data_IF_784974538951
#
_entry.id   IF_784974538951
#
_cell.length_a   1.000
_cell.length_b   1.000
_cell.length_c   1.000
_cell.angle_alpha   90.00
_cell.angle_beta   90.00
_cell.angle_gamma   90.00
#
_symmetry.space_group_name_H-M   'P 1'
#
loop_
_entity.id
_entity.type
_entity.pdbx_description
1 polymer ?
#
# COMPACT_ATOMS: atom_id res chain seq x y z
N UNK A 1 15.98 19.13 24.61
CA UNK A 1 15.79 18.10 24.03
C UNK A 1 14.45 17.31 23.46
N UNK A 2 13.34 17.72 24.15
CA UNK A 2 12.03 16.69 23.42
C UNK A 2 11.27 17.73 22.04
N UNK A 3 12.15 19.22 22.18
CA UNK A 3 11.52 18.93 20.35
C UNK A 3 12.55 18.82 19.41
N UNK A 4 13.98 18.17 20.01
CA UNK A 4 14.80 17.66 19.04
C UNK A 4 14.39 15.82 18.89
N UNK A 5 13.95 15.62 19.38
CA UNK A 5 13.63 14.03 19.33
C UNK A 5 12.42 14.11 18.60
N UNK A 6 11.17 14.94 18.59
CA UNK A 6 10.20 14.92 17.96
C UNK A 6 10.23 15.25 16.85
N UNK A 7 11.53 16.31 16.42
CA UNK A 7 11.61 16.48 15.10
C UNK A 7 12.50 15.05 14.15
N UNK A 8 12.99 14.49 14.93
CA UNK A 8 14.30 13.34 14.32
C UNK A 8 13.07 12.13 13.96
N UNK A 9 11.77 11.68 14.92
CA UNK A 9 10.79 10.88 15.08
C UNK A 9 10.49 11.67 13.48
N UNK A 10 9.68 12.60 13.46
CA UNK A 10 9.34 13.26 12.29
C UNK A 10 10.11 12.74 11.00
N UNK A 11 11.45 13.17 10.81
CA UNK A 11 12.73 12.77 10.00
C UNK A 11 12.45 11.50 9.47
N UNK A 12 12.36 11.03 10.63
CA UNK A 12 12.21 8.80 10.58
C UNK A 12 11.34 8.66 9.71
N UNK A 13 10.09 9.18 10.02
CA UNK A 13 8.92 9.02 9.50
C UNK A 13 8.66 8.94 7.96
N UNK A 14 9.24 10.57 7.59
CA UNK A 14 9.10 10.87 6.62
C UNK A 14 9.84 10.19 5.84
N UNK A 15 11.41 9.30 6.19
CA UNK A 15 11.83 9.17 5.10
C UNK A 15 11.50 7.58 5.11
N UNK A 16 11.07 6.59 6.46
CA UNK A 16 10.18 5.72 5.74
C UNK A 16 9.43 5.36 5.07
N UNK A 17 8.02 6.79 5.05
CA UNK A 17 7.19 6.85 3.88
C UNK A 17 7.69 7.10 2.46
N UNK A 18 8.74 7.57 2.37
CA UNK A 18 9.04 7.99 0.69
C UNK A 18 10.15 6.32 0.30
N UNK A 19 10.47 5.96 1.40
CA UNK A 19 10.87 4.42 0.91
C UNK A 19 9.94 3.44 0.80
N UNK A 20 8.61 4.08 1.19
CA UNK A 20 7.64 2.37 1.11
C UNK A 20 7.09 2.96 -0.22
N UNK A 21 6.78 4.46 -0.51
CA UNK A 21 6.70 4.80 -1.84
C UNK A 21 7.56 4.63 -2.90
N UNK A 22 8.35 4.69 -2.87
CA UNK A 22 9.75 4.41 -4.18
C UNK A 22 9.59 2.52 -3.80
N UNK A 23 9.05 2.02 -3.00
CA UNK A 23 9.37 0.50 -3.00
C UNK A 23 7.67 0.31 -3.82
N UNK A 24 6.77 0.74 -3.51
CA UNK A 24 5.77 0.10 -4.20
C UNK A 24 5.66 0.41 -5.62
N UNK A 25 6.03 1.61 -6.08
CA UNK A 25 6.45 1.49 -7.32
C UNK A 25 7.43 1.25 -7.94
N UNK A 26 8.18 0.45 -7.32
CA UNK A 26 9.23 -0.23 -8.24
C UNK A 26 9.00 -1.33 -8.45
N UNK A 27 8.03 -1.79 -7.57
CA UNK A 27 7.34 -3.38 -7.69
C UNK A 27 6.19 -3.42 -9.12
N UNK A 28 5.24 -2.19 -8.87
CA UNK A 28 4.54 -2.23 -9.53
C UNK A 28 4.54 -1.81 -11.52
N UNK A 29 6.06 -1.32 -11.15
CA UNK A 29 6.58 -0.94 -12.41
C UNK A 29 7.39 -2.50 -13.29
N UNK A 30 8.03 -3.05 -12.38
CA UNK A 30 8.49 -3.96 -12.23
C UNK A 30 7.41 -5.77 -12.46
N UNK A 31 6.17 -5.51 -12.13
CA UNK A 31 5.54 -6.23 -12.65
C UNK A 31 4.65 -6.24 -14.18
N UNK A 32 4.55 -4.52 -14.21
CA UNK A 32 4.00 -4.10 -15.47
C UNK A 32 4.99 -4.30 -16.48
N UNK A 33 6.19 -4.46 -16.02
CA UNK A 33 7.40 -4.60 -17.70
C UNK A 33 7.46 -6.33 -17.61
N UNK A 34 6.99 -7.05 -16.47
CA UNK A 34 7.06 -8.70 -16.82
C UNK A 34 5.78 -8.97 -17.84
N UNK A 35 4.36 -8.71 -17.39
CA UNK A 35 3.64 -8.16 -18.01
C UNK A 35 3.61 -8.12 -19.46
N UNK A 36 3.99 -6.85 -19.55
CA UNK A 36 4.68 -6.70 -21.27
C UNK A 36 5.39 -7.54 -22.08
N UNK A 37 6.27 -8.18 -21.57
CA UNK A 37 7.34 -8.69 -22.25
C UNK A 37 6.32 -10.64 -22.37
N UNK A 38 5.67 -11.27 -21.44
CA UNK A 38 4.86 -12.22 -21.61
C UNK A 38 3.69 -11.88 -22.34
N UNK A 39 3.08 -10.90 -22.88
CA UNK A 39 2.26 -10.46 -24.03
C UNK A 39 3.20 -10.28 -25.45
N UNK A 40 3.82 -9.78 -25.20
CA UNK A 40 4.76 -10.24 -26.15
C UNK A 40 5.79 -11.68 -26.85
N UNK A 41 5.96 -12.39 -25.65
CA UNK A 41 6.16 -13.79 -26.13
C UNK A 41 4.61 -14.64 -26.70
N UNK A 42 3.57 -14.38 -26.13
CA UNK A 42 2.96 -15.28 -26.18
C UNK A 42 2.26 -14.72 -27.80
N UNK A 43 2.06 -13.20 -27.92
CA UNK A 43 1.70 -13.02 -29.53
C UNK A 43 3.04 -13.62 -30.81
N UNK A 44 4.17 -13.87 -29.98
CA UNK A 44 5.06 -14.51 -31.34
C UNK A 44 4.69 -15.93 -31.32
N UNK A 45 4.66 -16.50 -30.05
CA UNK A 45 4.16 -18.22 -30.09
C UNK A 45 2.70 -18.38 -30.77
N UNK A 46 2.08 -17.45 -30.33
CA UNK A 46 0.60 -17.50 -31.12
C UNK A 46 0.95 -17.28 -32.71
N UNK A 47 1.62 -16.40 -33.27
CA UNK A 47 1.78 -16.16 -34.66
C UNK A 47 2.71 -17.54 -35.20
N UNK A 48 3.41 -18.05 -34.33
CA UNK A 48 4.66 -18.96 -34.93
C UNK A 48 3.71 -20.54 -34.85
N UNK A 49 2.41 -20.69 -34.03
CA UNK A 49 1.15 -21.56 -34.30
C UNK A 49 0.58 -21.59 -35.32
N UNK A 50 0.09 -20.67 -35.52
CA UNK A 50 -0.63 -20.13 -36.93
C UNK A 50 0.16 -20.22 -38.20
N UNK A 51 1.25 -20.25 -38.16
CA UNK A 51 1.80 -20.39 -39.52
C UNK A 51 2.10 -21.50 -39.32
N UNK A 52 2.26 -22.40 -38.33
CA UNK A 52 2.26 -24.39 -38.47
C UNK A 52 1.18 -25.36 -38.66
N UNK A 53 -0.03 -24.30 -38.79
CA UNK A 53 -1.86 -24.56 -38.77
C UNK A 53 -1.73 -25.07 -40.11
N UNK A 54 -2.01 -26.26 -40.89
CA UNK A 54 -2.34 -26.22 -42.30
C UNK A 54 -3.91 -27.07 -41.89
N UNK A 55 -4.44 -26.94 -43.19
CA UNK A 55 -6.23 -27.33 -43.25
C UNK A 55 -6.29 -28.56 -42.95
N UNK A 56 -5.44 -29.37 -42.74
CA UNK A 56 -5.56 -30.81 -42.17
C UNK A 56 -5.37 -31.18 -41.06
N UNK A 57 -4.79 -29.89 -40.34
CA UNK A 57 -4.75 -30.46 -38.74
C UNK A 57 -5.78 -30.33 -38.26
N UNK A 58 -5.61 -31.38 -37.40
CA UNK A 58 -6.97 -31.82 -36.44
C UNK A 58 -7.40 -30.81 -35.28
N UNK A 59 -8.63 -30.80 -34.73
CA UNK A 59 -9.08 -29.87 -33.30
C UNK A 59 -8.14 -29.98 -32.55
N UNK A 60 -8.34 -30.91 -32.07
CA UNK A 60 -7.60 -31.81 -30.47
C UNK A 60 -6.26 -31.42 -30.73
N UNK A 61 -5.56 -31.51 -31.88
CA UNK A 61 -3.73 -30.94 -31.70
C UNK A 61 -3.91 -29.85 -31.57
N UNK A 62 -4.73 -29.09 -32.30
CA UNK A 62 -4.82 -27.31 -32.05
C UNK A 62 -5.38 -26.90 -30.57
N UNK A 63 -6.12 -27.16 -30.04
CA UNK A 63 -6.39 -27.20 -28.85
C UNK A 63 -5.53 -27.55 -27.51
N UNK A 64 -4.58 -28.47 -28.12
CA UNK A 64 -3.56 -29.04 -27.43
C UNK A 64 -2.52 -27.98 -27.17
N UNK A 65 -2.02 -27.05 -28.42
CA UNK A 65 -0.97 -26.07 -28.55
C UNK A 65 -1.66 -24.77 -28.13
N UNK A 66 -2.80 -24.64 -28.60
CA UNK A 66 -2.62 -23.21 -28.30
C UNK A 66 -2.98 -22.81 -26.56
N UNK A 67 -2.87 -21.88 -26.09
CA UNK A 67 -2.81 -20.80 -24.74
C UNK A 67 -3.38 -20.04 -24.74
N UNK A 68 -4.63 -19.20 -23.89
CA UNK A 68 -4.61 -17.91 -23.57
C UNK A 68 -3.99 -17.37 -22.75
N UNK A 69 -3.55 -16.36 -22.64
CA UNK A 69 -3.03 -15.59 -21.15
C UNK A 69 -4.09 -14.77 -21.04
N UNK A 70 -4.28 -14.71 -19.52
CA UNK A 70 -5.53 -14.71 -18.47
C UNK A 70 -4.68 -13.48 -17.56
N UNK A 71 -4.54 -12.35 -17.06
CA UNK A 71 -4.08 -11.13 -17.00
C UNK A 71 -4.59 -10.24 -16.09
N UNK A 72 -4.12 -10.08 -14.45
CA UNK A 72 -4.61 -9.35 -13.66
C UNK A 72 -3.55 -7.97 -13.62
N UNK A 73 -3.14 -7.09 -14.53
CA UNK A 73 -2.78 -6.19 -14.39
C UNK A 73 -2.67 -5.23 -13.28
N UNK A 74 -1.48 -4.95 -12.39
CA UNK A 74 -1.94 -3.66 -11.13
C UNK A 74 -2.54 -2.57 -11.46
N UNK A 75 -3.51 -2.08 -10.99
CA UNK A 75 -4.34 -0.95 -10.93
C UNK A 75 -3.61 0.19 -10.42
N UNK A 76 -3.61 2.18 -10.98
CA UNK A 76 -2.49 2.75 -10.17
C UNK A 76 -2.64 3.07 -9.17
N UNK A 77 -4.05 2.73 -8.14
CA UNK A 77 -3.30 2.68 -6.74
C UNK A 77 -2.74 1.08 -6.01
N UNK A 78 -2.17 -0.11 -6.84
CA UNK A 78 -1.40 -0.65 -6.09
C UNK A 78 -0.07 -0.65 -5.71
N UNK A 79 0.77 0.58 -6.08
CA UNK A 79 1.62 1.23 -5.69
C UNK A 79 1.96 1.64 -4.46
N UNK A 80 0.28 2.36 -4.11
CA UNK A 80 0.05 2.39 -2.66
C UNK A 80 -0.01 1.44 -1.42
N UNK A 81 -0.69 0.38 -1.73
CA UNK A 81 -0.77 -1.10 -1.38
C UNK A 81 -1.02 -1.77 -2.54
N UNK A 82 0.37 -3.40 -2.08
CA UNK A 82 0.61 -3.97 -3.09
C UNK A 82 -0.70 -5.33 -2.47
N UNK A 83 -0.93 -5.14 -1.36
CA UNK A 83 -1.50 -6.13 -0.70
C UNK A 83 -1.30 -7.57 -1.07
N UNK A 84 -1.88 -8.39 -1.31
CA UNK A 84 -1.78 -9.68 -1.62
C UNK A 84 -1.20 -10.36 -3.35
N UNK A 85 -0.89 -9.29 -3.71
CA UNK A 85 -0.40 -9.23 -5.25
C UNK A 85 0.42 -10.07 -5.40
N UNK A 86 1.60 -10.03 -4.35
CA UNK A 86 2.61 -10.39 -4.87
C UNK A 86 2.77 -12.53 -4.53
N UNK A 87 1.71 -12.46 -3.95
CA UNK A 87 1.58 -14.11 -3.49
C UNK A 87 0.84 -15.20 -4.36
N UNK A 88 -0.48 -14.26 -5.14
CA UNK A 88 -0.87 -15.40 -6.09
C UNK A 88 -0.47 -14.14 -7.12
N UNK A 89 -0.61 -15.65 -8.24
CA UNK A 89 -0.06 -15.09 -9.75
C UNK A 89 -0.95 -14.02 -10.74
N UNK A 90 -0.22 -12.84 -10.85
CA UNK A 90 -0.89 -12.20 -12.06
C UNK A 90 -0.99 -11.95 -12.75
N UNK A 91 -0.86 -13.42 -13.84
CA UNK A 91 -0.81 -14.00 -14.99
C UNK A 91 -0.98 -15.56 -14.80
N UNK A 92 -1.70 -16.09 -15.72
CA UNK A 92 -2.28 -17.70 -15.80
C UNK A 92 -2.32 -17.43 -17.04
N UNK A 93 -0.95 -19.14 -17.84
CA UNK A 93 -1.71 -19.80 -19.07
C UNK A 93 -2.68 -20.45 -19.19
N UNK A 94 -4.22 -20.16 -19.64
CA UNK A 94 -5.43 -21.07 -19.95
C UNK A 94 -5.02 -21.68 -20.94
N UNK A 95 -5.04 -23.19 -20.79
CA UNK A 95 -5.36 -24.63 -21.44
C UNK A 95 -6.59 -25.70 -22.06
N UNK A 96 -6.88 -25.48 -22.82
CA UNK A 96 -7.45 -26.15 -23.12
C UNK A 96 -8.09 -27.70 -21.38
N UNK A 97 -6.84 -28.38 -21.63
CA UNK A 97 -6.89 -29.40 -20.63
C UNK A 97 -6.65 -29.30 -19.12
N UNK A 98 -6.08 -28.21 -19.03
CA UNK A 98 -5.38 -27.76 -17.55
C UNK A 98 -5.10 -26.54 -17.39
N UNK A 99 -6.92 -25.94 -16.91
CA UNK A 99 -6.84 -25.06 -15.93
C UNK A 99 -7.04 -25.43 -14.60
N UNK A 100 -7.29 -26.77 -14.49
CA UNK A 100 -7.51 -26.96 -12.91
C UNK A 100 -5.68 -27.36 -12.60
N UNK A 101 -5.07 -27.74 -13.48
CA UNK A 101 -3.75 -28.25 -12.71
C UNK A 101 -3.01 -26.62 -12.51
N UNK A 102 -2.92 -25.80 -13.28
CA UNK A 102 -2.30 -24.44 -13.43
C UNK A 102 -2.84 -23.66 -12.10
N UNK A 103 -3.74 -23.75 -11.62
CA UNK A 103 -4.41 -23.45 -10.37
C UNK A 103 -3.76 -23.73 -9.06
N UNK A 104 -3.50 -25.39 -9.34
CA UNK A 104 -2.85 -26.03 -8.18
C UNK A 104 -1.56 -25.79 -8.37
N UNK A 105 -0.93 -25.54 -9.04
CA UNK A 105 0.75 -25.71 -9.35
C UNK A 105 1.13 -23.98 -9.17
N UNK A 106 -0.04 -23.09 -8.65
CA UNK A 106 0.80 -21.74 -8.19
C UNK A 106 0.90 -21.82 -6.80
N UNK A 107 2.70 -22.45 -6.48
CA UNK A 107 2.79 -21.73 -5.31
C UNK A 107 2.94 -20.41 -4.67
N UNK A 108 2.13 -20.68 -3.19
CA UNK A 108 2.37 -19.55 -2.40
C UNK A 108 4.11 -18.87 -2.71
N UNK A 109 4.69 -17.84 -3.28
CA UNK A 109 6.19 -17.52 -3.52
C UNK A 109 6.74 -17.19 -2.31
N UNK A 110 6.13 -16.49 -1.45
CA UNK A 110 6.51 -16.49 0.13
C UNK A 110 5.70 -16.37 1.17
N UNK A 111 5.73 -17.33 2.11
CA UNK A 111 4.77 -17.67 3.17
C UNK A 111 4.58 -16.65 4.37
N UNK A 112 6.29 -16.20 4.68
CA UNK A 112 6.48 -15.01 5.13
C UNK A 112 5.81 -13.70 4.69
N UNK A 113 5.88 -13.14 3.53
CA UNK A 113 4.60 -12.20 2.85
C UNK A 113 3.24 -12.70 3.21
N UNK A 114 3.24 -13.38 3.76
CA UNK A 114 1.46 -13.73 4.39
C UNK A 114 1.36 -12.92 5.45
N UNK A 115 2.07 -13.18 6.12
CA UNK A 115 2.32 -12.64 7.63
C UNK A 115 2.76 -11.15 7.57
N UNK A 116 3.51 -10.77 7.20
CA UNK A 116 3.90 -9.24 7.21
C UNK A 116 3.43 -8.41 6.49
N UNK A 117 2.91 -8.75 5.12
CA UNK A 117 2.75 -7.74 3.91
C UNK A 117 3.89 -7.26 3.30
N UNK A 118 3.74 -6.98 2.36
CA UNK A 118 4.51 -5.95 1.60
C UNK A 118 4.67 -4.30 2.53
N UNK A 119 6.51 -4.00 2.25
CA UNK A 119 6.15 -2.38 2.77
C UNK A 119 6.28 -1.34 2.08
N UNK A 120 4.83 -1.08 1.68
CA UNK A 120 4.37 -0.17 1.48
C UNK A 120 3.55 1.16 2.15
N UNK A 121 3.10 1.96 1.54
CA UNK A 121 2.88 2.86 2.08
C UNK A 121 1.64 2.77 2.71
N UNK A 122 0.73 1.88 3.00
CA UNK A 122 -0.68 1.30 3.66
C UNK A 122 0.22 0.96 4.90
N UNK A 123 1.30 -0.12 4.58
CA UNK A 123 1.84 -0.91 5.73
C UNK A 123 2.45 0.47 6.56
N UNK A 124 2.94 1.40 6.51
CA UNK A 124 3.76 2.36 6.55
C UNK A 124 2.23 3.22 7.50
N UNK A 125 1.06 3.09 7.11
CA UNK A 125 -0.14 3.95 7.48
C UNK A 125 -0.78 3.01 8.62
N UNK A 126 -1.12 1.80 8.74
CA UNK A 126 -1.49 0.70 9.69
C UNK A 126 -0.48 0.71 10.65
N UNK A 127 0.59 -0.11 9.92
CA UNK A 127 1.73 -0.07 11.70
C UNK A 127 2.85 1.03 11.75
N UNK A 128 3.28 1.50 11.73
CA UNK A 128 3.98 2.78 11.88
C UNK A 128 3.55 3.92 12.02
N UNK A 129 2.72 4.65 12.02
CA UNK A 129 1.56 5.87 11.74
C UNK A 129 1.16 5.67 13.63
N UNK A 130 0.43 4.14 13.87
CA UNK A 130 -0.22 4.19 15.12
C UNK A 130 1.20 4.21 16.60
N UNK A 131 2.18 3.51 16.23
CA UNK A 131 3.06 3.66 17.20
C UNK A 131 3.51 5.21 17.17
N UNK A 132 3.95 6.07 15.95
CA UNK A 132 3.95 7.17 16.17
C UNK A 132 3.01 7.92 16.91
N UNK A 133 1.47 7.56 16.63
CA UNK A 133 0.91 9.01 17.42
C UNK A 133 0.46 7.92 19.01
N UNK A 134 0.84 7.04 19.34
CA UNK A 134 0.76 6.79 20.52
C UNK A 134 2.21 7.06 21.40
N UNK A 135 3.10 7.01 20.84
CA UNK A 135 4.62 7.60 21.24
C UNK A 135 4.02 9.04 21.49
N UNK A 136 3.19 9.82 20.36
CA UNK A 136 3.40 11.66 20.48
C UNK A 136 2.15 11.41 21.70
N UNK A 137 1.31 10.64 21.91
CA UNK A 137 -0.10 10.88 23.33
C UNK A 137 0.57 10.12 24.60
N UNK A 138 1.31 9.80 24.52
CA UNK A 138 1.46 9.18 25.90
C UNK A 138 1.67 10.06 27.31
N UNK A 139 2.05 11.42 26.93
CA UNK A 139 2.13 11.86 28.00
C UNK A 139 1.77 13.21 27.85
N UNK A 140 0.39 13.22 27.58
CA UNK A 140 -0.38 14.30 27.10
C UNK A 140 -0.92 15.81 28.32
N UNK A 141 -0.96 14.80 29.21
CA UNK A 141 -1.68 15.37 30.55
C UNK A 141 0.00 15.14 32.08
N UNK A 142 0.21 13.93 31.83
CA UNK A 142 0.92 13.57 32.57
C UNK A 142 2.39 14.29 32.82
N UNK A 143 2.18 14.59 31.69
CA UNK A 143 3.64 15.92 31.61
C UNK A 143 3.10 17.31 32.25
N UNK A 144 2.45 17.53 31.83
CA UNK A 144 2.09 19.10 32.70
C UNK A 144 1.33 18.94 34.04
N UNK A 145 1.00 18.18 34.66
CA UNK A 145 0.70 17.50 35.97
C UNK A 145 2.64 17.78 36.55
N UNK A 146 2.96 16.73 36.08
CA UNK A 146 4.40 16.70 36.38
C UNK A 146 5.64 18.16 36.55
N UNK A 147 5.01 18.85 35.30
CA UNK A 147 5.64 20.40 35.19
C UNK A 147 5.33 21.30 35.80
N UNK A 148 4.26 20.76 37.07
CA UNK A 148 3.26 21.85 37.67
C UNK A 148 2.48 22.83 36.54
N UNK A 149 2.88 22.86 35.53
CA UNK A 149 1.81 23.91 34.63
C UNK A 149 0.58 23.55 34.98
N UNK A 150 -0.19 22.62 35.00
CA UNK A 150 -1.59 22.28 34.57
C UNK A 150 -2.32 23.20 35.49
N UNK A 151 -2.39 23.58 37.08
CA UNK A 151 -2.74 24.45 37.71
C UNK A 151 -2.60 26.28 37.48
N UNK A 152 -1.72 25.84 36.34
CA UNK A 152 -1.70 27.78 36.29
C UNK A 152 -2.50 27.10 34.85
N UNK A 153 -2.62 26.83 34.01
CA UNK A 153 -3.43 26.11 33.42
C UNK A 153 -5.10 26.04 33.35
N UNK A 154 -5.65 25.64 34.65
CA UNK A 154 -6.60 25.36 35.24
C UNK A 154 -6.97 26.99 35.78
N UNK A 155 -6.35 27.81 36.14
CA UNK A 155 -6.41 29.32 36.63
C UNK A 155 -7.52 30.05 35.53
N UNK A 156 -7.11 29.27 34.48
CA UNK A 156 -7.96 30.33 33.30
C UNK A 156 -9.19 29.58 32.71
N UNK A 157 -10.41 30.27 33.15
CA UNK A 157 -11.62 29.69 32.89
C UNK A 157 -11.99 28.33 31.54
N UNK A 158 -10.97 27.79 31.64
CA UNK A 158 -10.87 26.14 30.72
C UNK A 158 -11.13 24.99 31.66
N UNK A 159 -12.03 24.13 31.04
CA UNK A 159 -11.45 22.74 31.84
C UNK A 159 -10.88 22.06 30.93
N UNK A 160 -10.15 20.81 32.01
CA UNK A 160 -9.46 19.92 32.08
C UNK A 160 -9.84 19.00 30.45
N UNK A 161 -11.08 18.86 30.71
CA UNK A 161 -11.31 18.44 29.14
C UNK A 161 -11.18 19.25 27.99
N UNK A 162 -11.54 20.40 27.43
CA UNK A 162 -11.11 21.28 26.78
C UNK A 162 -9.60 21.37 26.30
N UNK A 163 -8.92 21.53 27.41
CA UNK A 163 -7.21 21.15 27.33
C UNK A 163 -6.99 20.02 26.38
N UNK A 164 -7.58 18.80 27.01
CA UNK A 164 -7.09 17.60 26.67
C UNK A 164 -7.74 17.05 25.22
N UNK A 165 -8.93 17.75 24.45
CA UNK A 165 -9.46 18.12 23.24
C UNK A 165 -8.82 18.60 22.32
N UNK A 166 -8.28 19.76 22.48
CA UNK A 166 -7.57 20.61 21.83
C UNK A 166 -5.97 19.73 21.55
N UNK A 167 -5.49 19.49 22.06
CA UNK A 167 -3.92 18.38 22.43
C UNK A 167 -4.84 17.39 21.70
N UNK A 168 -5.31 16.40 21.77
CA UNK A 168 -5.78 15.30 20.84
C UNK A 168 -6.10 15.99 19.33
N UNK A 169 -6.88 16.85 19.33
CA UNK A 169 -7.41 17.26 17.97
C UNK A 169 -6.02 17.67 17.06
N UNK A 170 -5.10 18.75 17.87
CA UNK A 170 -3.41 19.20 17.48
C UNK A 170 -3.18 17.97 16.74
N UNK A 171 -2.48 17.16 17.50
CA UNK A 171 -2.04 16.02 17.39
C UNK A 171 -2.66 15.10 16.32
N UNK A 172 -3.97 14.89 16.43
CA UNK A 172 -4.48 14.18 15.21
C UNK A 172 -4.36 15.18 13.61
N UNK A 173 -4.36 16.02 14.11
CA UNK A 173 -4.30 17.06 12.68
C UNK A 173 -2.68 16.96 12.06
N UNK A 174 -2.11 17.02 12.81
CA UNK A 174 -0.55 17.01 12.47
C UNK A 174 -0.26 15.15 12.00
N UNK A 175 -0.24 14.81 12.73
CA UNK A 175 -0.33 12.87 12.45
C UNK A 175 -0.90 12.89 11.37
N UNK A 176 -2.09 13.28 10.68
CA UNK A 176 -3.11 13.29 9.26
C UNK A 176 -2.50 14.56 8.31
N UNK A 177 -1.94 15.45 8.84
CA UNK A 177 -0.93 16.25 7.77
C UNK A 177 0.14 15.88 7.48
N UNK A 178 1.09 15.34 8.08
CA UNK A 178 2.13 14.15 7.24
C UNK A 178 1.61 12.63 6.75
N UNK A 179 0.94 12.25 7.08
CA UNK A 179 0.27 11.31 6.06
C UNK A 179 -0.48 11.73 5.02
N UNK A 180 -0.93 12.76 5.14
CA UNK A 180 -2.10 13.46 3.47
C UNK A 180 -0.89 14.07 2.50
N UNK A 181 0.02 14.68 3.30
CA UNK A 181 1.03 15.06 2.49
C UNK A 181 2.29 13.64 1.38
N UNK A 182 2.09 12.93 2.48
CA UNK A 182 2.92 11.47 2.22
C UNK A 182 2.31 10.93 0.97
N UNK A 183 0.30 11.13 0.98
CA UNK A 183 -0.34 10.26 0.21
C UNK A 183 -0.38 11.67 -1.12
N UNK A 184 -0.10 12.67 -1.16
CA UNK A 184 -0.30 13.26 -2.27
C UNK A 184 1.26 12.99 -2.86
N UNK A 185 2.35 12.97 -2.08
CA UNK A 185 3.54 12.94 -2.79
C UNK A 185 3.63 11.88 -3.73
N UNK A 186 3.01 10.71 -2.87
CA UNK A 186 2.91 9.14 -3.69
C UNK A 186 2.50 9.25 -4.97
N UNK A 187 0.80 9.72 -5.24
CA UNK A 187 -0.03 10.15 -6.35
C UNK A 187 0.59 11.08 -6.95
N UNK A 188 1.46 12.06 -6.89
CA UNK A 188 2.43 12.72 -7.66
C UNK A 188 3.62 12.02 -8.45
N UNK A 189 4.32 11.14 -7.49
CA UNK A 189 5.84 10.54 -8.05
C UNK A 189 5.15 9.01 -8.78
N UNK A 190 4.12 8.56 -8.21
CA UNK A 190 3.58 6.90 -9.13
C UNK A 190 2.72 7.96 -10.24
N UNK A 191 2.30 9.02 -10.52
CA UNK A 191 1.68 9.54 -11.77
C UNK A 191 0.30 9.03 -12.01
N UNK A 192 -0.42 8.65 -10.47
CA UNK A 192 -2.13 8.03 -10.49
C UNK A 192 -2.92 9.35 -10.93
N UNK A 193 -3.88 8.82 -11.50
CA UNK A 193 -5.33 9.20 -11.97
C UNK A 193 -5.69 9.63 -10.69
N UNK A 194 -5.79 11.53 -10.17
CA UNK A 194 -7.50 11.61 -8.89
C UNK A 194 -8.38 11.01 -9.24
N UNK A 195 -8.43 9.89 -8.76
CA UNK A 195 -10.32 9.96 -9.00
C UNK A 195 -10.88 9.92 -7.71
N UNK A 196 -12.22 9.72 -7.35
CA UNK A 196 -12.91 9.42 -6.19
C UNK A 196 -12.50 8.60 -4.76
N UNK A 197 -11.05 7.36 -5.61
CA UNK A 197 -10.21 6.93 -4.63
C UNK A 197 -9.55 7.17 -3.56
N UNK A 198 -9.14 8.53 -4.43
CA UNK A 198 -8.14 9.26 -2.82
C UNK A 198 -9.03 9.82 -1.71
N UNK A 199 -10.23 10.54 -2.28
CA UNK A 199 -11.15 10.64 -1.06
C UNK A 199 -11.22 9.64 -0.02
N UNK A 200 -11.58 8.43 -0.54
CA UNK A 200 -11.62 7.39 0.21
C UNK A 200 -10.41 6.67 1.02
N UNK A 201 -9.41 6.75 0.58
CA UNK A 201 -7.89 6.83 1.31
C UNK A 201 -7.56 7.90 2.28
N UNK A 202 -7.97 9.34 1.87
CA UNK A 202 -8.09 10.37 2.82
C UNK A 202 -9.19 10.00 3.95
N UNK A 203 -10.09 9.66 3.47
CA UNK A 203 -11.27 9.27 4.87
C UNK A 203 -10.65 7.88 5.42
N UNK A 204 -10.88 6.99 5.24
CA UNK A 204 -10.00 5.95 5.78
C UNK A 204 -8.97 6.37 6.52
N UNK A 205 -8.17 7.08 6.11
CA UNK A 205 -6.88 7.55 7.24
C UNK A 205 -6.87 8.42 8.26
N UNK A 206 -7.91 9.32 8.15
CA UNK A 206 -8.66 10.18 9.31
C UNK A 206 -9.15 9.48 10.12
N UNK A 207 -10.03 8.64 9.53
CA UNK A 207 -11.07 7.97 10.86
C UNK A 207 -10.06 6.83 11.38
N UNK A 208 -9.57 5.78 10.77
CA UNK A 208 -7.64 5.43 11.41
C UNK A 208 -7.22 6.14 12.49
N UNK A 209 -6.73 7.17 12.24
CA UNK A 209 -5.82 7.77 13.02
C UNK A 209 -7.09 8.61 14.28
N UNK A 210 -7.87 8.75 14.03
CA UNK A 210 -8.96 9.12 15.08
C UNK A 210 -9.47 7.86 15.67
N UNK A 211 -9.28 6.73 15.48
CA UNK A 211 -9.39 5.39 16.48
C UNK A 211 -8.53 5.15 17.07
N UNK A 212 -7.05 6.03 17.11
CA UNK A 212 -5.78 5.61 17.86
C UNK A 212 -5.31 6.92 18.45
N UNK A 213 -5.85 7.76 18.51
CA UNK A 213 -5.99 9.30 19.75
C UNK A 213 -6.94 9.05 20.73
#
# INVERSE_FOLDING_TARGET
VRSRLFQVAIGLLMLVGLYAIYYGKSEMDQQRAVLKEIRADEAKKMESLRSKISTDTLPNVIGNRTFRLVENPPSDWASLSIGQRDIFPYHLYVRYYSLSRQIMTAEIANPEKLLTGNFDLAFVLIYIFPLFIIALSYNLISGEREGGTLSLLLSNPISESQITYIKIAFRWLLSFGIAFFLIVLAVVICGIKIDSTLLWWLLATALYFAFWM
#
